data_IF_014301854994
#
_entry.id   IF_014301854994
#
_cell.length_a   1.000
_cell.length_b   1.000
_cell.length_c   1.000
_cell.angle_alpha   90.00
_cell.angle_beta   90.00
_cell.angle_gamma   90.00
#
_symmetry.space_group_name_H-M   'P 1'
#
loop_
_entity.id
_entity.type
_entity.pdbx_description
1 polymer ?
#
# COMPACT_ATOMS: atom_id res chain seq x y z
N UNK A 1 11.48 26.87 -0.02
CA UNK A 1 10.65 27.04 0.49
C UNK A 1 9.87 26.07 0.87
N UNK A 2 8.88 25.84 -0.32
CA UNK A 2 7.82 24.84 -0.36
C UNK A 2 8.09 22.75 0.31
N UNK A 3 9.69 23.02 0.25
CA UNK A 3 9.83 21.30 0.01
C UNK A 3 10.23 21.16 1.72
N UNK A 4 10.48 22.23 2.51
CA UNK A 4 10.73 22.34 3.89
C UNK A 4 9.42 21.83 4.68
N UNK A 5 8.04 22.49 4.21
CA UNK A 5 6.49 22.68 4.79
C UNK A 5 6.48 21.25 4.85
N UNK A 6 6.25 20.59 3.51
CA UNK A 6 6.12 18.29 3.36
C UNK A 6 6.88 18.22 4.10
N UNK A 7 8.67 18.22 4.39
CA UNK A 7 8.94 17.79 5.12
C UNK A 7 8.56 17.53 6.71
N UNK A 8 8.60 18.78 6.99
CA UNK A 8 8.36 19.33 8.31
C UNK A 8 6.54 18.55 8.32
N UNK A 9 5.75 18.94 8.10
CA UNK A 9 4.62 17.96 7.94
C UNK A 9 4.45 16.54 8.29
N UNK A 10 5.21 16.22 7.44
CA UNK A 10 5.51 14.37 7.35
C UNK A 10 5.86 14.38 8.58
N UNK A 11 6.88 14.32 9.20
CA UNK A 11 7.64 14.45 10.49
C UNK A 11 7.00 14.95 11.77
N UNK A 12 5.69 15.91 11.82
CA UNK A 12 4.76 15.67 12.82
C UNK A 12 3.65 14.82 12.32
N UNK A 13 3.33 14.50 11.19
CA UNK A 13 2.63 13.22 11.64
C UNK A 13 3.35 11.92 12.26
N UNK A 14 4.37 11.85 12.23
CA UNK A 14 5.21 10.72 12.49
C UNK A 14 5.21 11.18 13.88
N UNK A 15 5.65 11.97 14.50
CA UNK A 15 5.77 12.25 15.99
C UNK A 15 4.12 12.47 16.68
N UNK A 16 3.52 12.77 16.34
CA UNK A 16 2.29 12.92 16.56
C UNK A 16 1.07 11.66 17.03
N UNK A 17 1.69 10.33 16.57
CA UNK A 17 1.86 9.36 16.59
C UNK A 17 2.50 8.76 18.07
N UNK A 18 3.39 9.51 17.95
CA UNK A 18 4.18 9.01 19.75
C UNK A 18 3.79 9.21 20.62
N UNK A 19 2.81 9.59 21.30
CA UNK A 19 2.07 9.57 22.72
C UNK A 19 1.61 8.40 23.20
N UNK A 20 1.67 7.47 22.48
CA UNK A 20 1.48 6.10 22.52
C UNK A 20 2.75 5.34 24.01
N UNK A 21 2.51 5.37 25.13
CA UNK A 21 3.23 5.06 26.02
C UNK A 21 4.28 3.85 25.33
N UNK A 22 6.07 4.32 25.61
CA UNK A 22 6.85 3.82 25.11
C UNK A 22 7.14 2.19 25.74
N UNK A 23 6.44 1.19 24.86
CA UNK A 23 7.08 0.14 24.94
C UNK A 23 8.36 -0.03 24.53
N UNK A 24 9.62 0.24 25.01
CA UNK A 24 10.72 -0.07 24.90
C UNK A 24 10.88 -1.22 24.91
N UNK A 25 10.95 -1.32 23.54
CA UNK A 25 12.35 -2.61 22.69
C UNK A 25 13.54 -1.95 22.57
N UNK A 26 14.48 -2.16 23.27
CA UNK A 26 15.67 -1.74 22.51
C UNK A 26 15.88 -2.18 21.11
N UNK A 27 15.16 -2.68 19.86
CA UNK A 27 15.02 -2.46 18.78
C UNK A 27 14.66 -2.09 17.95
N UNK A 28 15.39 -0.86 17.33
CA UNK A 28 14.92 0.01 16.67
C UNK A 28 14.01 -0.73 15.32
N UNK A 29 12.94 0.41 14.85
CA UNK A 29 11.91 0.13 13.85
C UNK A 29 12.91 0.09 12.97
N UNK A 30 12.58 -1.17 11.69
CA UNK A 30 12.72 -1.17 10.54
C UNK A 30 12.22 -0.75 9.51
N UNK A 31 12.09 0.48 8.75
CA UNK A 31 11.34 0.99 7.70
C UNK A 31 11.49 1.08 6.61
N UNK A 32 10.91 0.41 5.98
CA UNK A 32 11.00 0.00 4.54
C UNK A 32 9.85 0.12 3.50
N UNK A 33 10.03 1.76 2.78
CA UNK A 33 9.97 2.15 1.66
C UNK A 33 9.67 0.90 0.14
N UNK A 34 8.29 0.41 -0.32
CA UNK A 34 8.80 -0.04 -1.57
C UNK A 34 7.75 0.13 -2.72
N UNK A 35 7.58 -0.42 -3.36
CA UNK A 35 6.45 -0.21 -4.30
C UNK A 35 6.47 -0.40 -6.11
N UNK A 36 5.73 -0.14 -6.88
CA UNK A 36 6.06 -0.41 -8.20
C UNK A 36 5.02 0.79 -9.08
N UNK A 37 6.09 1.13 -10.40
CA UNK A 37 5.22 1.63 -11.05
C UNK A 37 5.40 0.69 -12.42
N UNK A 38 3.50 0.80 -13.25
CA UNK A 38 3.14 -0.20 -14.03
C UNK A 38 3.12 0.87 -15.34
N UNK A 39 3.05 0.72 -16.05
CA UNK A 39 2.66 1.85 -17.93
C UNK A 39 2.51 0.55 -18.98
N UNK A 40 1.11 0.39 -19.06
CA UNK A 40 0.18 -0.43 -20.20
C UNK A 40 -0.40 0.81 -21.00
N UNK A 41 0.29 0.10 -22.26
CA UNK A 41 -0.21 0.45 -23.83
C UNK A 41 -1.06 -0.55 -24.23
N UNK A 42 -2.58 0.04 -24.55
CA UNK A 42 -3.65 -1.08 -24.88
C UNK A 42 -4.25 -0.36 -26.60
N UNK A 43 -4.30 -1.13 -27.24
CA UNK A 43 -4.89 -1.09 -28.15
C UNK A 43 -6.07 -2.91 -28.35
N UNK A 44 -7.87 -2.13 -28.47
CA UNK A 44 -8.63 -2.77 -28.69
C UNK A 44 -9.23 -2.70 -29.74
N UNK A 45 -10.06 -3.56 -30.25
CA UNK A 45 -10.79 -4.27 -30.96
C UNK A 45 -12.40 -3.98 -30.37
N UNK A 46 -13.45 -3.43 -29.89
CA UNK A 46 -14.55 -2.99 -29.60
C UNK A 46 -15.54 -2.65 -30.61
N UNK A 47 -16.77 -3.50 -30.73
CA UNK A 47 -18.02 -3.27 -31.46
C UNK A 47 -18.90 -2.23 -30.58
N UNK A 48 -18.46 -1.97 -29.45
CA UNK A 48 -19.30 -0.97 -28.55
C UNK A 48 -19.32 0.21 -28.96
N UNK A 49 -20.71 0.66 -28.89
CA UNK A 49 -20.82 2.15 -29.40
C UNK A 49 -19.82 3.30 -28.41
N UNK A 50 -18.82 4.10 -29.05
CA UNK A 50 -18.43 4.68 -28.04
C UNK A 50 -17.64 4.41 -27.37
N UNK A 51 -16.95 3.38 -27.67
CA UNK A 51 -15.48 2.45 -27.05
C UNK A 51 -14.80 3.19 -27.96
N UNK A 52 -13.09 3.65 -26.99
CA UNK A 52 -12.25 3.83 -26.76
C UNK A 52 -11.42 2.55 -27.14
N UNK A 53 -10.87 2.96 -29.01
CA UNK A 53 -9.64 1.77 -29.15
C UNK A 53 -8.09 1.79 -28.99
N UNK A 54 -8.13 2.98 -27.98
CA UNK A 54 -6.74 3.43 -27.72
C UNK A 54 -7.10 3.60 -26.03
N UNK A 55 -6.00 2.96 -25.49
CA UNK A 55 -5.93 3.18 -23.59
C UNK A 55 -4.36 3.28 -23.56
N UNK A 56 -3.46 4.35 -23.03
CA UNK A 56 -2.51 4.38 -22.07
C UNK A 56 -3.10 5.05 -20.55
N UNK A 57 -2.48 3.67 -19.67
CA UNK A 57 -2.53 3.90 -18.40
C UNK A 57 -1.86 3.42 -17.67
N UNK A 58 -1.14 4.10 -16.25
CA UNK A 58 -0.62 4.38 -14.96
C UNK A 58 -0.78 3.75 -14.48
N UNK A 59 -0.45 2.64 -13.28
CA UNK A 59 -0.78 2.06 -12.18
C UNK A 59 0.20 2.36 -11.54
N UNK A 60 0.54 2.93 -10.22
CA UNK A 60 1.66 3.21 -9.27
C UNK A 60 1.15 2.82 -7.73
N UNK A 61 1.66 1.84 -7.07
CA UNK A 61 1.75 1.05 -5.46
C UNK A 61 3.01 1.94 -4.91
N UNK A 62 2.82 2.26 -3.77
CA UNK A 62 3.14 2.91 -2.51
C UNK A 62 3.26 1.80 -1.72
N UNK A 63 4.17 1.10 -1.10
CA UNK A 63 4.41 0.43 0.46
C UNK A 63 5.04 0.97 1.40
N UNK A 64 4.64 1.33 2.62
CA UNK A 64 5.32 1.62 3.57
C UNK A 64 5.39 0.48 5.13
N UNK A 65 6.25 -0.13 5.60
CA UNK A 65 6.33 -1.03 6.16
C UNK A 65 7.07 -0.42 7.77
N UNK A 66 6.93 -0.55 8.70
CA UNK A 66 7.41 -0.80 9.67
C UNK A 66 7.41 -1.36 10.59
N UNK A 67 8.67 -2.44 11.24
CA UNK A 67 8.55 -3.05 11.92
C UNK A 67 9.72 -3.57 13.09
N UNK A 68 9.27 -4.20 14.23
CA UNK A 68 10.60 -4.32 15.49
C UNK A 68 10.32 -5.41 15.35
N UNK A 69 11.72 -6.79 15.97
CA UNK A 69 11.46 -7.75 17.03
C UNK A 69 11.84 -7.26 18.62
N UNK A 70 10.77 -8.05 19.13
CA UNK A 70 10.58 -7.95 20.75
C UNK A 70 12.03 -8.96 21.29
N UNK A 71 11.87 -8.84 22.82
CA UNK A 71 13.04 -9.59 22.82
C UNK A 71 12.74 -11.19 23.26
N UNK A 72 11.47 -11.32 22.90
CA UNK A 72 10.84 -12.66 23.44
C UNK A 72 10.49 -13.19 22.15
N UNK A 73 11.16 -12.68 21.01
CA UNK A 73 11.02 -13.18 19.69
C UNK A 73 10.03 -13.11 18.41
N UNK A 74 8.87 -12.25 19.14
CA UNK A 74 7.87 -11.76 18.59
C UNK A 74 8.12 -10.09 17.48
N UNK A 75 7.16 -10.41 16.56
CA UNK A 75 7.64 -9.32 15.49
C UNK A 75 6.63 -8.59 15.52
N UNK A 76 6.38 -7.50 15.72
CA UNK A 76 5.39 -6.66 15.51
C UNK A 76 5.33 -5.52 14.68
N UNK A 77 4.78 -4.93 13.75
CA UNK A 77 4.12 -3.76 12.77
C UNK A 77 3.29 -3.00 12.29
N UNK A 78 3.17 -2.53 11.54
CA UNK A 78 2.64 -1.47 10.50
C UNK A 78 3.07 -2.18 9.27
N UNK A 79 2.21 -2.38 8.04
CA UNK A 79 2.44 -2.20 6.90
C UNK A 79 0.93 -1.18 6.14
N UNK A 80 1.03 0.09 5.36
CA UNK A 80 -0.08 0.22 4.59
C UNK A 80 0.99 0.59 3.04
N UNK A 81 -0.45 0.24 2.10
CA UNK A 81 -0.17 0.56 0.88
C UNK A 81 -0.82 1.54 0.25
N UNK A 82 -0.31 2.80 -0.54
CA UNK A 82 -1.06 3.60 -1.38
C UNK A 82 -1.43 3.13 -3.05
N UNK A 83 -2.34 3.68 -3.75
CA UNK A 83 -2.30 2.92 -4.96
C UNK A 83 -3.37 3.81 -5.95
N UNK A 84 -2.99 4.24 -7.02
CA UNK A 84 -3.92 4.95 -7.66
C UNK A 84 -5.46 4.23 -7.85
N UNK A 85 -6.58 4.81 -7.24
CA UNK A 85 -7.46 3.91 -7.73
C UNK A 85 -8.07 4.54 -9.12
N UNK A 86 -8.32 3.81 -9.94
CA UNK A 86 -8.92 4.75 -11.23
C UNK A 86 -10.65 3.98 -10.99
N UNK A 87 -11.51 5.32 -10.61
CA UNK A 87 -12.83 5.36 -9.74
C UNK A 87 -13.57 4.91 -11.47
N UNK A 88 -14.26 4.26 -11.74
CA UNK A 88 -14.99 3.91 -13.07
C UNK A 88 -16.54 4.39 -12.97
N UNK A 89 -17.15 5.14 -14.16
CA UNK A 89 -18.30 4.93 -14.74
C UNK A 89 -19.31 6.44 -14.23
N UNK A 90 -18.96 7.17 -12.98
CA UNK A 90 -19.74 8.54 -13.41
C UNK A 90 -19.22 9.87 -12.88
N UNK A 91 -18.19 10.20 -12.85
CA UNK A 91 -17.14 11.22 -12.16
C UNK A 91 -16.43 11.56 -12.93
N UNK A 92 -15.62 12.53 -13.58
CA UNK A 92 -14.65 12.95 -14.05
C UNK A 92 -13.54 12.09 -14.25
N UNK A 93 -12.98 11.57 -14.50
CA UNK A 93 -11.85 10.97 -14.41
C UNK A 93 -10.55 11.19 -13.56
N UNK A 94 -10.54 11.00 -12.34
CA UNK A 94 -10.02 12.10 -11.48
C UNK A 94 -8.95 10.56 -10.84
N UNK A 95 -7.84 10.95 -10.92
CA UNK A 95 -6.86 9.68 -10.14
C UNK A 95 -6.88 9.62 -8.86
N UNK A 96 -7.37 8.83 -8.04
CA UNK A 96 -7.83 9.24 -6.56
C UNK A 96 -6.18 8.28 -5.75
N UNK A 97 -5.81 8.73 -5.05
CA UNK A 97 -4.81 8.90 -4.43
C UNK A 97 -5.27 7.32 -3.31
N UNK A 98 -5.80 6.44 -2.97
CA UNK A 98 -5.94 5.45 -2.20
C UNK A 98 -5.15 4.28 -1.33
N UNK A 99 -5.49 4.35 0.06
CA UNK A 99 -5.32 3.78 0.96
C UNK A 99 -5.55 2.20 0.62
N UNK A 100 -5.02 1.06 0.12
CA UNK A 100 -5.67 -0.26 -0.56
C UNK A 100 -5.86 -0.72 1.05
N UNK A 101 -4.07 -1.61 1.64
CA UNK A 101 -4.20 -1.96 2.99
C UNK A 101 -3.89 -1.00 3.71
N UNK A 102 -4.12 -1.16 5.22
CA UNK A 102 -3.57 -0.37 6.10
C UNK A 102 -3.70 -1.31 7.52
N UNK A 103 -2.97 -1.57 7.74
CA UNK A 103 -2.79 -3.32 9.08
C UNK A 103 -1.74 -2.56 10.03
N UNK A 104 -2.42 -3.33 10.71
CA UNK A 104 -1.08 -3.79 12.07
C UNK A 104 -0.61 -5.10 12.32
N UNK A 105 0.62 -6.14 12.96
CA UNK A 105 0.44 -6.99 13.23
C UNK A 105 1.04 -7.75 13.98
N UNK A 106 0.90 -8.45 14.59
CA UNK A 106 1.94 -9.41 15.38
C UNK A 106 2.29 -10.95 14.58
N UNK A 107 3.85 -11.38 14.57
CA UNK A 107 3.90 -12.56 14.28
C UNK A 107 4.66 -13.48 14.97
N UNK A 108 4.77 -14.22 15.00
CA UNK A 108 5.45 -15.35 15.76
C UNK A 108 5.60 -16.73 14.69
N UNK A 109 6.37 -17.84 15.84
CA UNK A 109 6.32 -19.15 15.21
C UNK A 109 4.72 -19.73 14.90
N UNK A 110 3.93 -19.21 14.64
CA UNK A 110 2.56 -19.68 14.83
C UNK A 110 1.89 -18.73 13.65
N UNK A 111 2.59 -17.92 12.79
CA UNK A 111 2.03 -17.29 12.14
C UNK A 111 1.94 -16.02 11.91
N UNK A 112 0.97 -15.38 10.96
CA UNK A 112 0.68 -13.75 11.53
C UNK A 112 -0.52 -13.27 12.22
N UNK A 113 -0.96 -12.34 13.14
CA UNK A 113 -2.55 -11.60 12.93
C UNK A 113 -2.20 -10.12 12.54
N UNK A 114 -3.47 -9.84 11.98
CA UNK A 114 -3.32 -8.44 11.20
C UNK A 114 -4.75 -8.10 11.83
N UNK A 115 -4.77 -6.88 11.72
CA UNK A 115 -5.41 -6.00 12.35
C UNK A 115 -5.90 -4.66 11.76
N UNK A 116 -7.00 -4.31 10.87
CA UNK A 116 -7.18 -3.30 9.98
C UNK A 116 -7.46 -3.80 9.04
N UNK A 117 -7.37 -2.63 7.64
CA UNK A 117 -7.90 -3.07 6.22
C UNK A 117 -6.72 -3.83 5.34
N UNK A 118 -6.82 -5.25 5.48
CA UNK A 118 -6.19 -6.08 4.60
C UNK A 118 -6.46 -7.44 3.28
N UNK A 119 -5.70 -7.79 2.38
CA UNK A 119 -6.50 -8.55 1.52
C UNK A 119 -7.06 -9.68 2.10
N UNK A 120 -8.28 -9.97 1.60
CA UNK A 120 -8.76 -11.37 1.99
C UNK A 120 -7.66 -12.59 1.35
N UNK A 121 -7.89 -13.69 2.16
CA UNK A 121 -7.36 -15.04 1.46
C UNK A 121 -7.06 -15.39 0.06
N UNK A 122 -8.15 -15.38 -0.30
CA UNK A 122 -8.99 -15.34 -2.00
C UNK A 122 -8.22 -14.59 -2.70
N UNK A 123 -8.15 -13.17 -2.73
CA UNK A 123 -7.41 -12.35 -3.37
C UNK A 123 -5.80 -12.32 -3.22
N UNK A 124 -5.18 -13.05 -2.57
CA UNK A 124 -3.81 -13.31 -2.62
C UNK A 124 -4.05 -14.90 -3.71
N UNK A 125 -4.37 -15.69 -3.67
CA UNK A 125 -3.91 -16.18 -4.80
C UNK A 125 -3.61 -15.67 -6.21
N UNK A 126 -2.80 -16.01 -6.69
CA UNK A 126 -2.04 -15.70 -8.05
C UNK A 126 -2.70 -16.76 -9.20
N UNK A 127 -3.35 -16.51 -9.85
CA UNK A 127 -4.06 -17.32 -11.13
C UNK A 127 -3.23 -17.22 -12.31
N UNK A 128 -1.99 -17.93 -12.61
CA UNK A 128 -1.21 -17.77 -13.36
C UNK A 128 -1.31 -18.51 -14.87
N UNK A 129 -1.93 -18.02 -15.83
CA UNK A 129 -2.27 -18.07 -16.80
C UNK A 129 -1.44 -19.42 -17.66
N UNK A 130 -1.66 -20.12 -18.00
CA UNK A 130 -0.59 -21.47 -18.55
C UNK A 130 0.62 -20.73 -19.71
N UNK A 131 1.74 -21.03 -19.31
CA UNK A 131 2.68 -20.44 -20.54
C UNK A 131 2.74 -21.68 -21.54
N UNK A 132 2.36 -21.02 -22.62
CA UNK A 132 2.56 -21.86 -23.88
C UNK A 132 3.90 -21.70 -24.97
#
# INVERSE_FOLDING_TARGET
MKKILLATSALVLVAGAASAQQVTTKAPFTVTLGGSVRSDFIIVNDDAANAESREARMDYRLTLKAEAKAENGLTYGFSARLRNNQNDSNQVRQDTLGADTKFIYLSGSWGKIELGDTLAVDSQFEIQAPSV
#
